data_IF_784246789863
#
_entry.id   IF_784246789863
#
_cell.length_a   1.000
_cell.length_b   1.000
_cell.length_c   1.000
_cell.angle_alpha   90.00
_cell.angle_beta   90.00
_cell.angle_gamma   90.00
#
_symmetry.space_group_name_H-M   'P 1'
#
loop_
_entity.id
_entity.type
_entity.pdbx_description
1 polymer ?
#
# COMPACT_ATOMS: atom_id res chain seq x y z
N UNK A 1 -57.79 10.59 0.52
CA UNK A 1 -56.31 10.11 1.57
C UNK A 1 -55.13 9.20 1.36
N UNK A 2 -54.11 9.67 0.11
CA UNK A 2 -53.16 9.14 -0.53
C UNK A 2 -52.08 9.04 0.58
N UNK A 3 -51.97 8.02 0.97
CA UNK A 3 -50.78 8.06 2.03
C UNK A 3 -49.29 7.71 0.90
N UNK A 4 -48.08 8.99 1.11
CA UNK A 4 -47.25 9.42 0.29
C UNK A 4 -46.29 8.32 0.92
N UNK A 5 -45.78 7.40 0.14
CA UNK A 5 -44.57 6.54 0.46
C UNK A 5 -43.24 7.22 0.44
N UNK A 6 -42.62 6.84 1.31
CA UNK A 6 -41.33 7.92 1.68
C UNK A 6 -40.18 6.83 0.46
N UNK A 7 -39.31 7.87 0.30
CA UNK A 7 -38.42 6.75 -0.87
C UNK A 7 -37.59 6.24 -0.09
N UNK A 8 -37.49 4.66 -0.47
CA UNK A 8 -35.99 4.00 0.02
C UNK A 8 -34.69 4.55 0.02
N UNK A 9 -34.72 4.73 1.25
CA UNK A 9 -32.91 5.40 0.95
C UNK A 9 -32.02 3.86 0.21
N UNK A 10 -31.80 4.44 -1.30
CA UNK A 10 -30.97 3.91 -2.17
C UNK A 10 -29.33 3.10 -1.19
N UNK A 11 -29.64 1.82 -0.90
CA UNK A 11 -28.57 1.42 -0.43
C UNK A 11 -27.09 1.86 -1.39
N UNK A 12 -25.85 2.19 -0.85
CA UNK A 12 -25.01 2.29 -1.85
C UNK A 12 -24.49 1.30 -2.40
N UNK A 13 -24.56 1.05 -3.87
CA UNK A 13 -24.35 -0.32 -4.59
C UNK A 13 -23.01 0.19 -4.62
N UNK A 14 -22.14 -1.00 -4.05
CA UNK A 14 -20.83 -1.61 -4.28
C UNK A 14 -20.62 -1.65 -5.33
N UNK A 15 -19.46 -1.03 -6.03
CA UNK A 15 -18.52 -1.33 -7.57
C UNK A 15 -18.25 -2.65 -7.55
N UNK A 16 -18.61 -3.10 -9.08
CA UNK A 16 -18.16 -4.96 -8.98
C UNK A 16 -16.86 -4.71 -8.64
N UNK A 17 -15.53 -6.12 -8.08
CA UNK A 17 -14.78 -6.15 -7.22
C UNK A 17 -13.91 -5.55 -8.53
N UNK A 18 -13.83 -5.63 -9.54
CA UNK A 18 -12.07 -5.46 -10.94
C UNK A 18 -12.51 -4.09 -10.84
N UNK A 19 -13.89 -3.14 -10.56
CA UNK A 19 -13.85 -1.80 -10.88
C UNK A 19 -13.32 -1.25 -9.46
N UNK A 20 -13.49 -1.74 -8.44
CA UNK A 20 -13.03 -1.05 -7.07
C UNK A 20 -11.45 -1.32 -7.14
N UNK A 21 -10.70 -2.45 -7.49
CA UNK A 21 -9.46 -2.42 -8.18
C UNK A 21 -9.02 -1.67 -8.74
N UNK A 22 -9.74 -0.83 -9.94
CA UNK A 22 -9.08 -0.15 -11.35
C UNK A 22 -9.04 1.21 -10.21
N UNK A 23 -10.16 1.75 -9.71
CA UNK A 23 -10.42 2.89 -9.31
C UNK A 23 -9.40 3.20 -7.76
N UNK A 24 -9.22 1.74 -6.99
CA UNK A 24 -7.43 2.08 -6.21
C UNK A 24 -6.38 1.89 -6.89
N UNK A 25 -6.38 1.82 -8.23
CA UNK A 25 -5.33 1.59 -8.95
C UNK A 25 -4.94 3.06 -9.35
N UNK A 26 -6.05 3.51 -9.77
CA UNK A 26 -5.98 4.99 -10.38
C UNK A 26 -5.59 6.21 -9.16
N UNK A 27 -6.24 5.56 -7.94
CA UNK A 27 -6.08 6.43 -6.62
C UNK A 27 -4.59 6.27 -6.43
N UNK A 28 -3.74 5.51 -6.55
CA UNK A 28 -2.37 4.89 -5.94
C UNK A 28 -1.34 6.42 -7.00
N UNK A 29 -2.01 6.03 -8.40
CA UNK A 29 -0.81 6.56 -9.18
C UNK A 29 -1.13 7.91 -9.26
N UNK A 30 -2.35 8.70 -8.87
CA UNK A 30 -2.44 10.16 -8.58
C UNK A 30 -1.51 10.74 -7.13
N UNK A 31 -1.37 9.74 -6.33
CA UNK A 31 -0.14 9.80 -5.04
C UNK A 31 1.36 9.63 -5.56
N UNK A 32 1.61 8.98 -6.88
CA UNK A 32 3.08 9.15 -7.16
C UNK A 32 3.74 10.23 -7.66
N UNK A 33 2.71 11.56 -7.75
CA UNK A 33 3.28 13.31 -7.85
C UNK A 33 3.66 13.78 -6.80
N UNK A 34 3.22 13.52 -6.09
CA UNK A 34 2.50 13.98 -4.53
C UNK A 34 3.76 13.56 -3.88
N UNK A 35 4.36 12.72 -3.88
CA UNK A 35 5.26 11.73 -3.05
C UNK A 35 6.84 12.17 -3.64
N UNK A 36 6.39 12.38 -5.36
CA UNK A 36 7.77 13.17 -5.42
C UNK A 36 8.26 14.38 -5.10
N UNK A 37 7.49 15.14 -5.09
CA UNK A 37 7.36 16.44 -4.70
C UNK A 37 7.75 16.67 -2.77
N UNK A 38 7.94 16.03 -2.18
CA UNK A 38 7.86 15.51 -0.85
C UNK A 38 8.31 17.41 0.38
N UNK A 39 6.96 17.74 -0.16
CA UNK A 39 7.14 19.14 1.28
C UNK A 39 7.42 18.77 2.72
N UNK A 40 8.74 18.10 2.69
CA UNK A 40 9.44 18.11 3.59
C UNK A 40 9.23 19.25 5.13
N UNK A 41 8.95 18.76 6.28
CA UNK A 41 8.80 19.32 7.28
C UNK A 41 10.03 19.97 8.02
N UNK A 42 10.35 21.13 8.67
CA UNK A 42 11.18 21.50 9.30
C UNK A 42 10.73 20.99 10.68
N UNK A 43 11.16 19.95 10.95
CA UNK A 43 11.27 19.78 12.52
C UNK A 43 12.74 20.01 13.34
N UNK A 44 11.70 20.90 14.88
CA UNK A 44 12.90 21.18 15.24
C UNK A 44 13.37 20.18 16.70
N UNK A 45 12.45 18.35 16.50
CA UNK A 45 12.73 17.63 16.96
C UNK A 45 13.70 16.37 16.46
N UNK A 46 14.48 16.07 17.25
CA UNK A 46 15.64 14.94 17.28
C UNK A 46 15.40 13.87 16.26
N UNK A 47 15.81 13.46 15.05
CA UNK A 47 15.83 12.90 13.98
C UNK A 47 16.44 11.76 14.24
N UNK A 48 15.72 10.38 14.56
CA UNK A 48 16.09 9.01 14.82
C UNK A 48 16.71 8.66 13.56
N UNK A 49 17.31 8.07 13.29
CA UNK A 49 17.76 7.44 12.15
C UNK A 49 17.46 5.91 12.33
N UNK A 50 17.83 5.49 13.00
CA UNK A 50 17.90 4.23 13.11
C UNK A 50 15.81 3.58 13.11
N UNK A 51 14.99 4.38 14.24
CA UNK A 51 14.08 4.56 14.58
C UNK A 51 13.04 4.45 13.37
N UNK A 52 13.53 5.35 11.82
CA UNK A 52 13.31 5.93 10.50
C UNK A 52 13.11 5.29 9.70
N UNK A 53 14.27 4.34 9.77
CA UNK A 53 14.42 3.19 8.90
C UNK A 53 13.78 1.80 9.29
N UNK A 54 13.71 1.57 10.48
CA UNK A 54 13.01 0.82 11.11
C UNK A 54 11.61 0.48 10.84
N UNK A 55 10.81 1.73 11.12
CA UNK A 55 9.43 2.12 11.08
C UNK A 55 8.82 2.33 9.35
N UNK A 56 10.13 2.43 8.70
CA UNK A 56 9.79 2.36 6.99
C UNK A 56 10.05 0.84 6.31
N UNK A 57 10.80 0.22 6.87
CA UNK A 57 10.98 -1.28 6.74
C UNK A 57 9.94 -2.33 7.07
N UNK A 58 9.19 -1.54 8.13
CA UNK A 58 8.03 -2.16 8.93
C UNK A 58 6.72 -1.89 7.86
N UNK A 59 6.63 -0.78 7.51
CA UNK A 59 5.58 -0.37 6.63
C UNK A 59 5.57 -0.81 5.19
N UNK A 60 7.00 -0.84 4.83
CA UNK A 60 7.57 -1.64 3.46
C UNK A 60 7.37 -3.08 3.23
N UNK A 61 7.21 -3.99 4.34
CA UNK A 61 6.87 -4.92 4.70
C UNK A 61 5.29 -5.23 4.82
N UNK A 62 4.54 -4.33 5.62
CA UNK A 62 2.82 -4.48 5.47
C UNK A 62 2.32 -4.31 4.17
N UNK A 63 3.12 -3.24 3.51
CA UNK A 63 2.57 -2.79 2.02
C UNK A 63 2.70 -4.25 0.96
N UNK A 64 4.19 -4.67 1.24
CA UNK A 64 4.62 -6.29 0.65
C UNK A 64 3.27 -7.22 1.09
N UNK A 65 2.85 -7.17 2.32
CA UNK A 65 1.94 -8.44 2.69
C UNK A 65 0.61 -8.19 2.06
N UNK A 66 0.02 -6.73 2.22
CA UNK A 66 -1.45 -6.31 1.45
C UNK A 66 -1.23 -6.79 0.37
N UNK A 67 -0.68 -6.73 -0.54
CA UNK A 67 -0.17 -6.86 -2.00
C UNK A 67 -0.29 -8.33 -2.09
N UNK A 68 0.70 -9.09 -0.90
CA UNK A 68 0.44 -10.12 -1.92
C UNK A 68 -0.69 -10.78 -1.37
N UNK A 69 -1.66 -10.59 -0.56
CA UNK A 69 -2.89 -10.61 0.47
C UNK A 69 -4.05 -11.22 -1.15
N UNK A 70 -3.94 -9.11 -2.00
CA UNK A 70 -4.74 -9.15 -2.79
C UNK A 70 -4.36 -10.04 -3.55
N UNK A 71 -3.26 -10.67 -4.50
CA UNK A 71 -2.82 -11.21 -5.53
C UNK A 71 -3.32 -12.50 -4.96
N UNK A 72 -3.21 -13.17 -4.11
CA UNK A 72 -3.52 -14.58 -3.67
C UNK A 72 -5.30 -14.57 -3.52
N UNK A 73 -5.95 -13.73 -3.29
CA UNK A 73 -7.42 -13.71 -3.02
C UNK A 73 -7.89 -13.81 -4.68
N UNK A 74 -7.75 -12.68 -5.64
CA UNK A 74 -8.08 -12.51 -6.62
C UNK A 74 -7.51 -13.23 -7.78
N UNK A 75 -6.34 -14.04 -7.42
CA UNK A 75 -6.32 -15.49 -8.14
C UNK A 75 -6.20 -16.72 -8.34
N UNK A 76 -7.27 -16.99 -7.41
CA UNK A 76 -8.62 -17.77 -7.07
C UNK A 76 -9.92 -17.35 -7.69
N UNK A 77 -10.76 -18.37 -7.82
CA UNK A 77 -12.26 -18.23 -8.00
C UNK A 77 -12.73 -19.23 -6.61
N UNK A 78 -14.25 -18.62 -6.12
CA UNK A 78 -15.10 -17.63 -6.37
C UNK A 78 -13.73 -16.09 -6.38
N UNK A 79 -14.08 -15.09 -6.84
CA UNK A 79 -13.70 -13.55 -6.54
C UNK A 79 -14.43 -13.26 -5.56
N UNK A 80 -13.77 -12.37 -4.86
CA UNK A 80 -14.11 -12.16 -3.33
C UNK A 80 -15.44 -11.24 -3.78
N UNK A 81 -16.28 -10.73 -2.99
CA UNK A 81 -17.34 -10.06 -2.43
C UNK A 81 -17.41 -8.78 -2.80
N UNK A 82 -18.34 -8.03 -3.31
CA UNK A 82 -18.00 -6.47 -3.02
C UNK A 82 -17.46 -5.82 -2.28
N UNK A 83 -18.47 -6.39 -1.10
CA UNK A 83 -17.53 -6.08 0.23
C UNK A 83 -15.95 -6.32 0.99
N UNK A 84 -15.53 -7.67 0.80
CA UNK A 84 -14.42 -8.08 1.26
C UNK A 84 -12.93 -6.98 0.19
N UNK A 85 -13.76 -7.19 -0.86
CA UNK A 85 -13.21 -5.99 -2.08
C UNK A 85 -12.74 -5.15 -1.34
N UNK A 86 -13.64 -4.47 -0.63
CA UNK A 86 -13.83 -3.16 -0.24
C UNK A 86 -12.60 -2.95 0.78
N UNK A 87 -12.69 -3.97 1.73
CA UNK A 87 -12.06 -3.90 2.99
C UNK A 87 -10.44 -4.36 2.47
N UNK A 88 -10.63 -5.21 1.58
CA UNK A 88 -8.66 -5.13 1.10
C UNK A 88 -8.46 -3.66 0.43
N UNK A 89 -9.04 -3.18 -0.61
CA UNK A 89 -8.88 -1.83 -0.62
C UNK A 89 -8.53 -0.74 -0.04
N UNK A 90 -9.21 -0.22 1.35
CA UNK A 90 -9.31 0.56 2.58
C UNK A 90 -8.12 -0.03 3.00
N UNK A 91 -7.51 -1.50 3.43
CA UNK A 91 -6.18 -1.79 3.46
C UNK A 91 -5.09 -1.63 3.01
N UNK A 92 -5.56 -2.00 1.82
CA UNK A 92 -4.31 -1.46 0.60
C UNK A 92 -3.91 0.36 0.93
N UNK A 93 -4.95 0.74 0.63
CA UNK A 93 -4.79 2.60 1.13
C UNK A 93 -4.06 3.00 2.27
N UNK A 94 -4.35 2.19 3.78
CA UNK A 94 -4.10 2.40 4.78
C UNK A 94 -2.58 2.03 5.07
N UNK A 95 -2.24 1.46 4.24
CA UNK A 95 -0.64 0.58 4.23
C UNK A 95 0.28 1.61 3.52
N UNK A 96 -0.48 2.21 2.46
CA UNK A 96 0.54 3.36 1.38
C UNK A 96 0.31 4.77 2.34
N UNK A 97 -0.89 4.83 3.05
CA UNK A 97 -0.78 6.17 3.68
C UNK A 97 0.29 5.69 4.91
N UNK A 98 0.47 4.79 5.71
CA UNK A 98 1.65 4.72 6.13
C UNK A 98 2.62 5.43 6.02
N UNK A 99 2.73 4.44 4.81
CA UNK A 99 4.73 4.54 4.54
C UNK A 99 4.52 5.76 4.00
N UNK A 100 3.67 6.37 3.47
CA UNK A 100 4.11 7.84 2.48
C UNK A 100 4.12 8.87 3.65
N UNK A 101 3.36 8.89 5.16
CA UNK A 101 3.83 9.68 5.99
C UNK A 101 4.76 9.44 6.75
N UNK A 102 5.26 7.96 6.83
CA UNK A 102 6.61 8.08 7.16
C UNK A 102 8.15 8.41 6.29
N UNK A 103 7.80 8.18 4.91
CA UNK A 103 8.63 9.45 4.43
C UNK A 103 8.85 10.23 4.51
N UNK A 104 7.38 11.04 4.50
CA UNK A 104 7.65 12.75 4.56
C UNK A 104 8.02 13.28 5.94
N UNK A 105 8.20 12.00 6.99
CA UNK A 105 9.02 12.48 8.08
C UNK A 105 10.27 12.50 8.12
N UNK A 106 10.83 12.37 7.26
CA UNK A 106 12.50 12.66 6.67
C UNK A 106 12.82 13.70 6.72
N UNK A 107 13.72 14.95 7.60
CA UNK A 107 14.18 15.73 7.33
C UNK A 107 14.82 16.73 6.11
N UNK A 108 14.70 17.89 5.60
CA UNK A 108 15.17 17.75 4.35
C UNK A 108 17.11 18.05 4.64
N UNK A 109 17.72 18.08 5.54
CA UNK A 109 18.96 18.04 5.34
C UNK A 109 19.49 16.75 5.48
N UNK A 110 18.77 15.86 5.61
CA UNK A 110 19.21 14.09 5.51
C UNK A 110 18.45 13.64 3.64
N UNK A 111 17.69 14.08 3.22
CA UNK A 111 17.13 14.00 2.26
C UNK A 111 18.17 13.86 1.19
N UNK A 112 18.89 14.65 0.20
CA UNK A 112 19.78 14.44 -0.61
C UNK A 112 20.94 13.23 -0.40
N UNK A 113 21.44 12.86 0.25
CA UNK A 113 21.87 11.69 0.69
C UNK A 113 20.91 10.63 0.92
N UNK A 114 19.94 10.39 1.18
CA UNK A 114 19.22 9.36 1.12
C UNK A 114 18.19 8.93 0.86
N UNK A 115 17.42 9.87 -0.19
CA UNK A 115 16.99 9.79 -1.45
C UNK A 115 17.33 8.62 -2.72
N UNK A 116 18.55 8.72 -2.39
CA UNK A 116 19.55 7.85 -3.76
C UNK A 116 19.64 6.74 -3.62
N UNK A 117 19.44 6.38 -2.22
CA UNK A 117 19.19 5.09 -1.60
C UNK A 117 17.69 4.41 -1.47
N UNK A 118 17.02 4.86 -1.72
CA UNK A 118 15.65 4.22 -1.72
C UNK A 118 15.24 3.45 -2.82
N UNK A 119 15.43 4.17 -4.27
CA UNK A 119 15.35 2.81 -4.87
C UNK A 119 15.72 1.75 -4.91
N UNK A 120 17.60 1.67 -4.25
CA UNK A 120 17.96 0.64 -4.12
C UNK A 120 18.27 -0.13 -3.01
N UNK A 121 17.77 0.14 -1.98
CA UNK A 121 16.87 -0.56 -0.81
C UNK A 121 15.36 -1.05 -1.00
N UNK A 122 14.31 -0.78 -1.72
CA UNK A 122 13.62 -1.24 -2.40
C UNK A 122 13.34 -2.43 -3.46
N UNK A 123 14.40 -2.14 -4.05
CA UNK A 123 14.91 -2.99 -5.43
C UNK A 123 15.72 -3.81 -4.94
N UNK A 124 16.51 -3.55 -3.22
CA UNK A 124 17.15 -5.15 -2.94
C UNK A 124 16.15 -5.95 -2.20
N UNK A 125 15.18 -5.28 -1.24
CA UNK A 125 14.00 -6.25 -1.14
C UNK A 125 13.22 -6.87 -1.40
N UNK A 126 13.19 -6.03 -3.05
CA UNK A 126 12.78 -7.08 -4.04
C UNK A 126 13.34 -8.41 -4.86
N UNK A 127 14.80 -8.13 -4.75
CA UNK A 127 15.76 -9.69 -5.03
C UNK A 127 15.19 -9.99 -4.16
N UNK A 128 15.34 -9.54 -2.71
CA UNK A 128 16.04 -10.79 -1.52
C UNK A 128 14.80 -11.72 -1.73
N UNK A 129 13.27 -11.42 -1.93
CA UNK A 129 12.33 -12.18 -1.91
C UNK A 129 11.87 -12.65 -3.12
N UNK A 130 12.56 -12.27 -4.37
CA UNK A 130 12.72 -13.72 -5.54
C UNK A 130 13.56 -14.72 -5.33
N UNK A 131 14.66 -14.11 -4.65
CA UNK A 131 15.58 -15.17 -4.15
C UNK A 131 15.45 -16.15 -3.27
N UNK A 132 14.79 -15.78 -1.94
CA UNK A 132 13.82 -17.00 -1.20
C UNK A 132 13.08 -17.62 -1.86
N UNK A 133 11.76 -16.90 -3.02
CA UNK A 133 11.04 -17.80 -3.53
C UNK A 133 11.93 -18.56 -4.80
N UNK A 134 13.01 -18.34 -5.20
CA UNK A 134 13.74 -19.28 -6.15
C UNK A 134 14.36 -20.53 -5.27
N UNK A 135 14.77 -20.15 -3.77
CA UNK A 135 15.61 -21.23 -3.08
C UNK A 135 14.48 -22.55 -2.57
N UNK A 136 13.11 -21.59 -2.30
CA UNK A 136 12.31 -22.55 -1.32
C UNK A 136 11.62 -23.77 -2.36
N UNK A 137 12.02 -23.24 -3.93
CA UNK A 137 11.25 -24.16 -5.24
C UNK A 137 12.46 -25.14 -5.56
N UNK A 138 13.76 -24.96 -5.11
CA UNK A 138 14.98 -25.89 -5.51
C UNK A 138 15.34 -27.45 -4.28
N UNK A 139 14.46 -27.06 -3.05
CA UNK A 139 14.38 -28.37 -2.15
C UNK A 139 13.18 -29.08 -1.99
N UNK A 140 13.06 -29.50 -3.41
CA UNK A 140 12.54 -31.48 -3.16
C UNK A 140 13.07 -31.99 -4.50
N UNK A 141 13.93 -32.91 -3.78
CA UNK A 141 14.21 -33.97 -4.65
C UNK A 141 13.24 -35.04 -4.28
N UNK A 142 12.89 -35.76 -5.25
CA UNK A 142 12.06 -37.01 -5.34
C UNK A 142 12.99 -38.02 -4.22
#
# INVERSE_FOLDING_TARGET
MASAGAPAAAVPTLAPPLEQLRHLARELRLLLPGVRVGEARETSKEFNRETFWSRLNEAAVKVSGEATTLTEVFSRLPLPSPQETQRFCEQVHAAIQAIIAIYYSLPKDQAPRTMTLFPATMSGLRASRCLGYQETTKLQPF
#
